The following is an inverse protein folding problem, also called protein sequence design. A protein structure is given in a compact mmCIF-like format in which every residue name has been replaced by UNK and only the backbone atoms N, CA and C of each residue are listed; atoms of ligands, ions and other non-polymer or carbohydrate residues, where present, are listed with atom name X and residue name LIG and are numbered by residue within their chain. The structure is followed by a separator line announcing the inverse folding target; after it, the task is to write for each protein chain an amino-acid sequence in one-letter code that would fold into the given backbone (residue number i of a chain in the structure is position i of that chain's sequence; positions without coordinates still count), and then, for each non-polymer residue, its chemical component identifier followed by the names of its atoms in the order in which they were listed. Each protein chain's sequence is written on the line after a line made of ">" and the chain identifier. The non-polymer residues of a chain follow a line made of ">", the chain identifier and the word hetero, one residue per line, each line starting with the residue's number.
data_IF_680211980924
#
_entry.id   IF_680211980924
#
_cell.length_a   1.000
_cell.length_b   1.000
_cell.length_c   1.000
_cell.angle_alpha   90.00
_cell.angle_beta   90.00
_cell.angle_gamma   90.00
#
_symmetry.space_group_name_H-M   'P 1'
#
loop_
_entity.id
_entity.type
_entity.pdbx_description
1 polymer ?
#
# COMPACT_ATOMS: atom_id res chain seq x y z
N UNK A 1 -40.00 33.60 5.21
CA UNK A 1 -38.40 32.68 4.31
C UNK A 1 -37.57 32.47 4.91
N UNK A 2 -37.38 32.15 6.14
CA UNK A 2 -35.96 31.70 6.88
C UNK A 2 -35.38 30.44 6.54
N UNK A 3 -34.87 29.98 5.45
CA UNK A 3 -34.35 28.48 5.46
C UNK A 3 -33.06 28.98 4.35
N UNK A 4 -32.24 29.72 4.96
CA UNK A 4 -30.53 29.42 4.09
C UNK A 4 -29.80 29.56 5.44
N UNK A 5 -30.04 29.52 6.82
CA UNK A 5 -28.89 29.70 7.58
C UNK A 5 -28.49 28.48 8.81
N UNK A 6 -29.16 26.85 7.94
CA UNK A 6 -28.70 26.24 8.89
C UNK A 6 -27.17 24.96 8.08
N UNK A 7 -27.57 24.94 6.91
CA UNK A 7 -26.27 24.17 6.22
C UNK A 7 -24.75 24.84 6.23
N UNK A 8 -24.87 25.99 6.25
CA UNK A 8 -23.76 26.63 7.04
C UNK A 8 -23.01 26.57 8.12
N UNK A 9 -23.80 26.44 8.70
CA UNK A 9 -23.24 25.42 10.57
C UNK A 9 -23.01 24.72 10.69
N UNK A 10 -23.55 23.81 9.97
CA UNK A 10 -23.47 22.13 10.31
C UNK A 10 -22.00 21.79 9.17
N UNK A 11 -21.56 22.02 8.10
CA UNK A 11 -20.69 22.48 7.34
C UNK A 11 -19.65 22.33 8.23
N UNK A 12 -19.33 23.53 8.86
CA UNK A 12 -18.05 24.20 9.74
C UNK A 12 -17.99 23.31 10.87
N UNK A 13 -19.13 23.34 11.58
CA UNK A 13 -19.00 22.73 12.55
C UNK A 13 -18.38 20.86 12.62
N UNK A 14 -19.15 20.49 11.70
CA UNK A 14 -18.80 18.90 11.49
C UNK A 14 -17.22 18.95 10.88
N UNK A 15 -16.24 19.94 10.22
CA UNK A 15 -15.06 20.43 9.69
C UNK A 15 -14.03 20.21 11.20
N UNK A 16 -14.72 21.33 11.91
CA UNK A 16 -14.19 21.30 13.10
C UNK A 16 -13.50 20.07 14.14
N UNK A 17 -14.48 19.61 14.16
CA UNK A 17 -14.72 18.25 14.83
C UNK A 17 -13.97 17.23 14.38
N UNK A 18 -13.98 17.27 13.10
CA UNK A 18 -12.98 16.00 12.31
C UNK A 18 -11.20 16.34 12.29
N UNK A 19 -11.16 17.64 12.64
CA UNK A 19 -9.93 18.76 12.84
C UNK A 19 -8.96 18.32 14.01
N UNK A 20 -10.27 18.20 14.86
CA UNK A 20 -10.25 17.93 16.63
C UNK A 20 -9.51 16.44 16.42
N UNK A 21 -10.59 16.07 16.09
CA UNK A 21 -10.48 14.55 16.30
C UNK A 21 -8.79 14.32 15.45
N UNK A 22 -8.44 14.73 14.25
CA UNK A 22 -7.06 14.38 13.67
C UNK A 22 -5.90 14.78 14.74
N UNK A 23 -5.83 15.98 15.69
CA UNK A 23 -5.31 16.34 16.06
C UNK A 23 -4.75 15.73 17.69
N UNK A 24 -5.75 15.15 17.82
CA UNK A 24 -6.11 13.90 19.27
C UNK A 24 -5.67 12.51 18.58
N UNK A 25 -5.82 12.03 17.74
CA UNK A 25 -5.49 10.72 17.10
C UNK A 25 -3.68 11.29 16.81
N UNK A 26 -3.08 12.07 16.26
CA UNK A 26 -1.75 12.63 16.07
C UNK A 26 -0.90 12.95 17.12
N UNK A 27 -1.82 13.39 18.30
CA UNK A 27 -1.00 13.49 19.42
C UNK A 27 -1.01 12.04 20.18
N UNK A 28 -2.20 10.94 19.96
CA UNK A 28 -1.69 9.82 20.24
C UNK A 28 -0.69 9.16 19.49
N UNK A 29 -0.21 9.53 18.47
CA UNK A 29 1.04 8.41 17.83
C UNK A 29 2.14 9.19 18.37
N UNK A 30 2.39 10.27 18.30
CA UNK A 30 3.41 10.93 19.28
C UNK A 30 3.81 10.51 20.52
N UNK A 31 2.82 9.82 21.25
CA UNK A 31 2.73 9.59 22.61
C UNK A 31 3.14 8.11 22.80
N UNK A 32 2.87 7.71 21.90
CA UNK A 32 3.10 5.69 21.28
C UNK A 32 4.52 5.78 20.97
N UNK A 33 4.97 6.66 20.19
CA UNK A 33 6.02 6.87 19.42
C UNK A 33 7.39 7.02 20.53
N UNK A 34 6.71 8.34 21.58
CA UNK A 34 7.49 8.03 22.53
C UNK A 34 7.77 7.14 23.28
N UNK A 35 6.79 6.40 23.76
CA UNK A 35 6.78 5.22 24.65
C UNK A 35 7.93 3.95 23.95
N UNK A 36 7.59 4.00 22.75
CA UNK A 36 8.76 2.79 22.04
C UNK A 36 10.16 3.70 22.35
N UNK A 37 10.48 4.46 21.90
CA UNK A 37 11.63 5.28 22.59
C UNK A 37 11.71 4.70 23.74
N UNK A 38 11.36 5.41 24.91
CA UNK A 38 11.60 5.03 26.10
C UNK A 38 11.72 3.64 26.84
N UNK A 39 10.68 2.72 26.07
CA UNK A 39 10.64 1.17 26.15
C UNK A 39 12.57 0.40 25.22
N UNK A 40 12.89 1.28 24.06
CA UNK A 40 14.08 1.11 23.54
C UNK A 40 15.50 1.38 24.22
N UNK A 41 15.28 2.58 25.02
CA UNK A 41 16.77 2.75 25.91
C UNK A 41 16.25 2.11 27.36
N UNK A 42 15.46 1.58 27.88
CA UNK A 42 15.33 0.66 29.12
C UNK A 42 15.55 -0.56 28.25
N UNK A 43 15.38 -1.46 27.10
CA UNK A 43 15.13 -2.42 26.85
C UNK A 43 15.91 -2.78 25.29
N UNK A 44 17.19 -2.73 25.58
CA UNK A 44 18.13 -2.20 24.47
C UNK A 44 18.26 -4.14 23.21
N UNK A 45 17.32 -4.61 23.59
CA UNK A 45 16.93 -5.85 22.95
C UNK A 45 16.12 -5.71 21.85
N UNK A 46 15.01 -4.38 22.08
CA UNK A 46 14.10 -4.35 21.46
C UNK A 46 14.77 -3.56 19.91
N UNK A 47 16.19 -2.56 20.36
CA UNK A 47 16.83 -1.98 19.27
C UNK A 47 18.14 -3.21 18.87
N UNK A 48 18.37 -4.12 19.18
CA UNK A 48 19.36 -5.43 19.12
C UNK A 48 17.82 -6.02 17.80
N UNK A 49 16.75 -6.47 17.98
CA UNK A 49 16.21 -7.07 17.37
C UNK A 49 15.63 -5.99 15.66
N UNK A 50 15.65 -4.77 16.03
CA UNK A 50 15.34 -3.92 15.05
C UNK A 50 16.51 -4.09 13.98
N UNK A 51 18.03 -4.18 14.62
CA UNK A 51 19.10 -4.28 14.15
C UNK A 51 19.15 -5.36 13.25
N UNK A 52 19.11 -6.42 13.79
CA UNK A 52 19.38 -7.64 13.02
C UNK A 52 18.12 -8.37 11.89
N UNK A 53 16.48 -7.22 12.06
CA UNK A 53 15.03 -7.73 11.03
C UNK A 53 15.98 -6.78 9.66
N UNK A 54 16.09 -5.32 9.99
CA UNK A 54 16.37 -4.56 8.57
C UNK A 54 17.10 -5.24 8.06
N UNK A 55 18.23 -5.20 8.25
CA UNK A 55 19.20 -5.65 6.96
C UNK A 55 19.43 -7.22 6.57
N UNK A 56 18.30 -8.23 7.10
CA UNK A 56 17.98 -9.13 6.82
C UNK A 56 16.97 -9.11 5.62
N UNK A 57 16.14 -8.16 5.61
CA UNK A 57 14.89 -7.85 4.53
C UNK A 57 15.25 -7.23 3.16
N UNK A 58 16.72 -6.16 3.63
CA UNK A 58 16.99 -5.42 2.51
C UNK A 58 18.26 -7.19 1.79
N UNK A 59 19.05 -7.92 2.63
CA UNK A 59 19.52 -8.78 2.27
C UNK A 59 19.17 -9.33 0.83
N UNK A 60 20.10 -9.41 -0.68
CA UNK A 60 18.97 -10.14 -1.41
C UNK A 60 19.58 -11.55 -1.43
N UNK A 61 20.62 -12.25 -0.26
CA UNK A 61 20.90 -13.58 0.19
C UNK A 61 19.65 -14.14 0.70
N UNK A 62 18.81 -13.29 1.40
CA UNK A 62 17.86 -13.80 2.44
C UNK A 62 16.50 -12.92 1.91
N UNK A 63 16.51 -13.29 0.97
CA UNK A 63 15.11 -12.50 -0.16
C UNK A 63 14.06 -13.12 0.43
N UNK A 64 14.06 -14.58 0.98
CA UNK A 64 12.85 -15.33 1.96
C UNK A 64 12.43 -14.28 3.40
N UNK A 65 13.45 -13.89 3.65
CA UNK A 65 12.66 -12.10 4.90
C UNK A 65 11.84 -11.44 4.81
N UNK A 66 11.68 -11.17 3.42
CA UNK A 66 10.70 -10.33 2.69
C UNK A 66 8.99 -10.80 2.96
N UNK A 67 8.98 -12.34 2.90
CA UNK A 67 7.86 -13.18 2.89
C UNK A 67 6.69 -12.68 4.00
N UNK A 68 5.49 -12.90 3.89
CA UNK A 68 4.67 -12.84 4.71
C UNK A 68 4.90 -13.47 5.68
N UNK A 69 5.61 -14.63 5.50
CA UNK A 69 5.63 -15.62 7.11
C UNK A 69 6.70 -15.18 7.91
N UNK A 70 7.88 -14.31 6.87
CA UNK A 70 9.19 -14.20 8.08
C UNK A 70 9.10 -12.71 8.55
N UNK A 71 8.19 -11.49 7.60
CA UNK A 71 8.32 -10.52 7.67
C UNK A 71 6.49 -10.47 7.76
N UNK A 72 5.23 -10.19 8.96
CA UNK A 72 4.34 -10.76 8.53
C UNK A 72 3.09 -9.53 8.30
N UNK A 73 3.68 -8.41 8.69
CA UNK A 73 3.30 -6.85 9.10
C UNK A 73 4.31 -6.07 8.74
N UNK A 74 4.00 -5.52 7.04
CA UNK A 74 5.28 -4.61 6.63
C UNK A 74 4.78 -3.09 7.47
N UNK A 75 3.67 -3.12 8.03
CA UNK A 75 4.00 -1.74 9.30
C UNK A 75 4.43 -1.41 9.84
N UNK A 76 4.25 -2.45 10.69
CA UNK A 76 5.15 -3.08 11.93
C UNK A 76 6.39 -2.85 11.68
N UNK A 77 6.98 -3.94 10.54
CA UNK A 77 7.81 -4.01 10.02
C UNK A 77 9.18 -2.41 10.06
N UNK A 78 7.97 -1.58 9.30
CA UNK A 78 8.47 0.44 9.15
C UNK A 78 9.23 0.61 10.44
N UNK A 79 8.25 0.08 11.63
CA UNK A 79 8.72 0.41 13.23
C UNK A 79 9.91 -0.12 13.80
N UNK A 80 10.72 -1.02 13.07
CA UNK A 80 12.03 -1.26 13.24
C UNK A 80 13.21 -0.59 12.78
N UNK A 81 12.86 0.24 11.64
CA UNK A 81 13.21 1.24 10.88
C UNK A 81 13.46 2.28 10.99
N UNK A 82 12.52 2.76 12.40
CA UNK A 82 12.61 4.02 12.76
C UNK A 82 13.59 3.32 14.53
N UNK A 83 13.71 2.16 15.14
CA UNK A 83 14.53 1.88 15.75
C UNK A 83 16.12 2.01 15.75
N UNK A 84 16.24 1.50 14.28
CA UNK A 84 17.76 1.03 13.61
C UNK A 84 18.52 2.88 13.42
N UNK A 85 19.79 3.56 14.05
CA UNK A 85 19.90 4.33 14.12
C UNK A 85 20.96 4.82 12.88
N UNK A 86 21.07 3.84 12.14
CA UNK A 86 21.81 4.20 11.02
C UNK A 86 21.29 3.58 9.50
N UNK A 87 20.16 3.63 9.61
CA UNK A 87 19.53 2.96 8.63
C UNK A 87 19.00 4.30 7.36
N UNK A 88 19.23 4.44 5.90
CA UNK A 88 18.70 4.81 5.22
C UNK A 88 17.59 4.34 4.22
N UNK A 89 16.09 5.26 4.60
CA UNK A 89 14.93 5.07 3.61
C UNK A 89 15.23 4.52 2.96
N UNK A 90 16.29 5.54 1.52
CA UNK A 90 16.18 5.12 0.58
C UNK A 90 16.92 4.03 -0.30
N UNK A 91 17.67 3.30 0.75
CA UNK A 91 18.27 1.73 0.73
C UNK A 91 17.41 0.55 1.02
N UNK A 92 16.30 1.04 1.81
CA UNK A 92 15.30 0.34 2.18
C UNK A 92 14.29 0.05 1.05
N UNK A 93 13.96 1.62 0.43
CA UNK A 93 12.52 1.61 -0.41
C UNK A 93 12.09 0.71 -1.26
N UNK A 94 13.42 0.25 -2.10
CA UNK A 94 12.62 -0.45 -3.85
C UNK A 94 12.48 -1.65 -2.92
N UNK A 95 12.64 -2.07 -1.76
CA UNK A 95 12.61 -3.53 -1.68
C UNK A 95 11.30 -3.93 -0.81
N UNK A 96 10.95 -2.87 0.08
CA UNK A 96 9.71 -2.26 0.75
C UNK A 96 8.58 -2.30 -0.22
N UNK A 97 9.15 -1.22 -0.92
CA UNK A 97 7.67 -1.45 -2.51
C UNK A 97 7.81 -2.72 -3.21
N UNK A 98 8.56 -3.14 -3.51
CA UNK A 98 8.23 -4.36 -3.98
C UNK A 98 7.34 -5.64 -3.39
N UNK A 99 7.99 -5.46 -2.24
CA UNK A 99 6.85 -6.63 -1.29
C UNK A 99 5.40 -6.41 -1.11
N UNK A 100 5.57 -4.57 -0.56
CA UNK A 100 4.20 -4.38 -0.42
C UNK A 100 2.92 -3.95 -1.84
N UNK A 101 3.68 -3.52 -2.80
CA UNK A 101 2.99 -4.02 -4.14
C UNK A 101 2.27 -5.45 -4.41
N UNK A 102 3.07 -6.47 -4.08
CA UNK A 102 2.96 -7.83 -4.36
C UNK A 102 1.77 -8.28 -3.80
N UNK A 103 1.98 -7.90 -2.20
CA UNK A 103 1.06 -8.26 -1.27
C UNK A 103 -0.65 -7.54 -1.29
N UNK A 104 -0.58 -6.39 -2.22
CA UNK A 104 -1.53 -5.53 -2.50
C UNK A 104 -2.72 -6.07 -3.56
N UNK A 105 -2.08 -6.97 -4.32
CA UNK A 105 -2.15 -7.48 -5.45
C UNK A 105 -3.63 -8.08 -5.57
N UNK A 106 -3.84 -8.87 -4.58
CA UNK A 106 -5.01 -9.77 -4.33
C UNK A 106 -6.24 -9.22 -3.71
N UNK A 107 -6.04 -7.89 -3.44
CA UNK A 107 -7.14 -6.91 -2.74
C UNK A 107 -7.69 -6.16 -3.72
N UNK A 108 -6.47 -5.72 -4.64
CA UNK A 108 -7.03 -4.82 -5.93
C UNK A 108 -7.74 -5.78 -6.98
N UNK A 109 -7.15 -6.95 -7.04
CA UNK A 109 -7.58 -8.07 -8.73
C UNK A 109 -8.97 -8.27 -7.53
N UNK A 110 -9.25 -8.86 -6.74
CA UNK A 110 -10.69 -8.68 -6.14
C UNK A 110 -11.45 -7.92 -6.48
N UNK A 111 -11.69 -6.45 -6.66
CA UNK A 111 -12.19 -5.23 -6.87
C UNK A 111 -12.09 -4.83 -8.98
N UNK A 112 -11.37 -5.43 -8.93
CA UNK A 112 -10.90 -5.63 -11.11
C UNK A 112 -10.14 -6.39 -11.56
N UNK A 113 -10.48 -7.78 -11.51
CA UNK A 113 -9.85 -9.13 -12.41
C UNK A 113 -9.16 -8.49 -13.38
N UNK A 114 -9.98 -7.86 -14.58
CA UNK A 114 -8.96 -7.40 -15.85
C UNK A 114 -7.42 -6.87 -15.55
N UNK A 115 -7.15 -6.46 -13.94
CA UNK A 115 -5.60 -5.98 -13.90
C UNK A 115 -4.85 -7.16 -14.05
N UNK A 116 -5.30 -8.26 -14.01
CA UNK A 116 -4.36 -9.70 -13.78
C UNK A 116 -3.81 -10.31 -14.98
N UNK A 117 -4.63 -9.57 -16.34
CA UNK A 117 -3.96 -9.82 -17.76
C UNK A 117 -2.92 -9.15 -17.79
N UNK A 118 -1.79 -9.15 -18.17
CA UNK A 118 -0.87 -8.79 -18.14
C UNK A 118 -0.48 -8.49 -19.75
N UNK A 119 -0.42 -6.81 -19.82
CA UNK A 119 -0.15 -6.83 -21.37
C UNK A 119 1.16 -6.67 -21.92
N UNK A 120 1.26 -6.97 -23.23
CA UNK A 120 2.45 -7.11 -23.63
C UNK A 120 3.84 -5.55 -23.23
N UNK A 121 4.90 -5.50 -23.57
CA UNK A 121 6.09 -5.10 -23.11
C UNK A 121 5.97 -3.45 -23.82
N UNK A 122 5.46 -3.63 -25.05
CA UNK A 122 5.70 -2.33 -25.97
C UNK A 122 3.95 -1.86 -25.79
N UNK A 123 3.15 -2.35 -24.97
CA UNK A 123 1.77 -1.47 -24.41
C UNK A 123 2.37 -0.78 -23.59
N UNK A 124 1.31 0.88 -23.77
CA UNK A 124 1.38 1.45 -22.48
C UNK A 124 0.03 1.77 -22.33
N UNK A 125 -0.85 1.23 -20.77
CA UNK A 125 -1.63 1.25 -20.12
C UNK A 125 -2.24 2.32 -19.00
N UNK A 126 -2.30 3.15 -19.75
CA UNK A 126 -2.44 4.71 -19.11
C UNK A 126 -4.11 3.52 -18.24
N UNK A 127 -5.04 2.90 -18.72
CA UNK A 127 -5.36 2.29 -17.64
C UNK A 127 -5.52 1.58 -16.04
N UNK A 128 -4.70 0.71 -16.56
CA UNK A 128 -3.31 -0.50 -16.09
C UNK A 128 -2.82 1.12 -14.40
N UNK A 129 -2.17 1.38 -14.84
CA UNK A 129 -1.89 3.00 -14.01
C UNK A 129 -2.75 3.76 -12.97
N UNK A 130 -3.63 4.34 -13.69
CA UNK A 130 -4.90 5.09 -12.93
C UNK A 130 -5.81 4.11 -12.28
N UNK A 131 -6.35 3.28 -12.64
CA UNK A 131 -7.29 1.75 -11.99
C UNK A 131 -6.20 1.15 -10.96
N UNK A 132 -5.11 1.16 -10.81
CA UNK A 132 -4.22 0.58 -9.88
C UNK A 132 -3.66 1.48 -8.78
N UNK A 133 -3.67 3.17 -8.97
CA UNK A 133 -3.45 3.82 -8.22
C UNK A 133 -4.63 4.06 -7.26
N UNK A 134 -5.85 3.97 -7.73
CA UNK A 134 -7.21 4.30 -7.17
C UNK A 134 -7.40 3.13 -6.42
N UNK A 135 -7.22 1.99 -7.19
CA UNK A 135 -7.62 0.63 -6.04
C UNK A 135 -6.73 0.80 -4.65
N UNK A 136 -5.38 1.23 -5.00
CA UNK A 136 -4.45 1.54 -3.96
C UNK A 136 -4.31 2.65 -2.85
N UNK A 137 -4.77 3.42 -3.25
CA UNK A 137 -5.03 4.50 -2.61
C UNK A 137 -4.80 4.40 -1.14
N UNK A 138 -6.18 3.96 -0.37
CA UNK A 138 -5.60 3.36 0.93
C UNK A 138 -4.51 3.15 1.54
N UNK A 139 -3.86 1.86 1.12
CA UNK A 139 -2.58 1.23 1.20
C UNK A 139 -1.42 2.60 0.75
N UNK A 140 -1.32 3.03 -0.30
CA UNK A 140 -0.69 4.17 -0.68
C UNK A 140 -0.36 5.38 0.20
N UNK A 141 -1.32 5.85 0.43
CA UNK A 141 -1.67 6.62 1.84
C UNK A 141 -0.83 6.29 3.25
N UNK A 142 -1.29 5.12 3.85
CA UNK A 142 -0.70 4.56 4.84
C UNK A 142 0.96 4.51 4.86
N UNK A 143 1.15 4.54 3.77
CA UNK A 143 2.96 3.98 3.42
C UNK A 143 3.37 5.85 3.36
N UNK A 144 2.99 6.63 2.67
CA UNK A 144 3.58 7.78 2.84
C UNK A 144 3.28 8.57 4.47
N UNK A 145 1.95 7.89 4.98
CA UNK A 145 1.84 8.67 6.59
C UNK A 145 3.26 8.24 7.46
N UNK A 146 3.77 7.11 6.92
CA UNK A 146 4.36 6.43 7.84
C UNK A 146 5.91 6.63 7.75
N UNK A 147 6.17 6.94 6.25
CA UNK A 147 7.32 7.64 5.90
C UNK A 147 7.87 8.65 6.18
N UNK A 148 6.81 9.38 5.92
CA UNK A 148 7.23 11.02 6.03
C UNK A 148 7.11 11.70 7.64
N UNK A 149 6.12 10.55 8.53
CA UNK A 149 6.01 10.90 9.91
C UNK A 149 7.63 10.32 10.56
N UNK A 150 8.11 9.06 10.16
CA UNK A 150 9.74 8.89 10.64
C UNK A 150 10.54 9.76 10.10
N UNK A 151 10.28 11.07 9.26
CA UNK A 151 11.10 12.08 8.67
C UNK A 151 11.05 12.93 9.60
N UNK A 152 9.88 13.07 10.17
CA UNK A 152 9.62 14.46 11.13
C UNK A 152 10.70 13.75 12.63
N UNK A 153 10.01 12.55 13.03
CA UNK A 153 10.31 11.98 13.92
C UNK A 153 12.22 11.80 14.09
N UNK A 154 12.62 11.79 13.24
CA UNK A 154 13.92 11.74 13.52
C UNK A 154 14.93 12.77 13.86
N UNK A 155 13.99 13.39 13.82
CA UNK A 155 15.53 15.40 14.22
C UNK A 155 14.76 15.56 15.32
N UNK A 156 13.62 15.23 15.84
CA UNK A 156 13.18 15.72 17.33
C UNK A 156 12.85 14.86 18.42
N UNK A 157 13.51 14.05 18.12
CA UNK A 157 13.76 12.79 19.49
C UNK A 157 13.70 13.66 21.17
N UNK A 158 15.04 14.04 21.32
CA UNK A 158 14.83 14.97 22.61
C UNK A 158 13.63 15.92 22.68
N UNK A 159 13.66 16.72 22.08
CA UNK A 159 12.77 17.46 22.30
C UNK A 159 11.01 16.98 22.96
N UNK A 160 10.95 15.79 22.03
CA UNK A 160 9.88 14.74 22.51
C UNK A 160 10.08 14.28 24.00
N UNK A 161 11.35 13.91 24.30
CA UNK A 161 11.69 13.08 25.69
C UNK A 161 11.31 14.68 26.47
N UNK A 162 12.01 15.63 26.30
CA UNK A 162 11.33 16.65 26.98
C UNK A 162 10.11 17.11 27.78
N UNK A 163 9.35 17.18 26.06
CA UNK A 163 7.79 17.26 26.19
C UNK A 163 7.13 15.83 27.00
N UNK A 164 7.83 15.00 26.93
CA UNK A 164 6.76 13.56 27.12
C UNK A 164 6.49 12.83 26.47
N UNK A 165 6.78 13.54 24.80
CA UNK A 165 5.81 12.85 23.59
C UNK A 165 4.39 13.54 23.67
N UNK A 166 4.50 14.84 23.65
CA UNK A 166 3.42 15.92 23.37
C UNK A 166 3.76 16.31 22.21
N UNK A 167 3.33 16.52 21.42
CA UNK A 167 4.05 17.56 20.42
C UNK A 167 4.18 19.36 20.81
N UNK A 168 4.58 19.67 19.81
CA UNK A 168 4.86 21.59 19.88
C UNK A 168 3.27 21.41 19.16
N UNK A 169 2.78 22.60 18.87
CA UNK A 169 2.14 23.35 18.13
C UNK A 169 2.71 23.20 16.79
N UNK A 170 4.18 23.43 16.65
CA UNK A 170 4.33 24.02 14.96
C UNK A 170 4.91 21.68 14.43
N UNK A 171 5.08 21.20 15.37
CA UNK A 171 4.68 19.66 15.36
C UNK A 171 3.63 19.53 14.37
N UNK A 172 2.20 19.60 15.43
CA UNK A 172 1.39 19.36 14.94
C UNK A 172 0.85 19.66 13.62
N UNK A 173 0.98 21.46 13.45
CA UNK A 173 1.11 21.79 12.12
C UNK A 173 1.67 20.84 11.10
N UNK A 174 3.11 20.78 11.19
CA UNK A 174 3.50 19.64 10.22
C UNK A 174 2.80 18.54 10.52
N UNK A 175 2.52 18.01 11.01
CA UNK A 175 1.60 16.58 11.15
C UNK A 175 0.45 16.65 9.92
N UNK A 176 -0.50 18.19 10.50
CA UNK A 176 -1.77 18.38 9.79
C UNK A 176 -1.10 18.81 8.33
N UNK A 177 -0.34 19.19 7.75
CA UNK A 177 -0.52 19.95 6.30
C UNK A 177 0.68 18.55 5.57
N UNK A 178 1.30 17.92 6.45
CA UNK A 178 1.68 16.19 6.20
C UNK A 178 0.43 15.93 5.59
N UNK A 179 -0.61 15.38 6.63
CA UNK A 179 -1.94 14.62 6.05
C UNK A 179 -2.76 15.20 4.67
N UNK A 180 -2.81 16.45 4.85
CA UNK A 180 -3.12 17.74 3.63
C UNK A 180 -2.71 16.90 2.50
N UNK A 181 -1.01 16.94 2.23
CA UNK A 181 -0.33 16.67 0.94
C UNK A 181 -0.57 15.22 0.63
N UNK A 182 -0.78 14.71 1.83
CA UNK A 182 -0.89 12.59 1.77
C UNK A 182 -2.11 12.74 0.86
N UNK A 183 -3.06 13.43 0.92
CA UNK A 183 -4.42 13.35 0.64
C UNK A 183 -4.47 13.72 -0.63
N UNK A 184 -4.19 14.64 -0.94
CA UNK A 184 -3.71 15.24 -2.38
C UNK A 184 -2.83 14.39 -3.58
N UNK A 185 -1.82 13.82 -3.38
CA UNK A 185 -1.81 12.45 -3.99
C UNK A 185 -2.62 11.79 -4.91
N UNK A 186 -2.72 11.89 -6.26
CA UNK A 186 -2.89 11.47 -6.74
C UNK A 186 -2.89 10.61 -8.25
N UNK A 187 -1.45 10.49 -8.53
CA UNK A 187 -0.66 10.12 -9.48
C UNK A 187 0.87 9.55 -8.64
N UNK A 188 1.25 8.32 -9.59
CA UNK A 188 2.35 7.15 -9.40
C UNK A 188 3.73 8.19 -9.31
N UNK A 189 3.72 9.72 -9.72
CA UNK A 189 4.93 10.21 -9.82
C UNK A 189 4.91 11.06 -9.06
N UNK A 190 3.32 11.77 -8.33
CA UNK A 190 3.75 12.27 -7.05
C UNK A 190 3.97 11.33 -6.01
N UNK A 191 3.14 10.57 -6.05
CA UNK A 191 3.36 9.37 -4.76
C UNK A 191 4.95 8.71 -4.47
N UNK A 192 5.78 8.61 -5.91
CA UNK A 192 7.25 8.40 -5.82
C UNK A 192 7.94 9.66 -5.62
N UNK A 193 7.44 10.83 -6.10
CA UNK A 193 8.03 12.04 -5.57
C UNK A 193 8.38 11.79 -3.80
N UNK A 194 6.89 11.81 -3.40
CA UNK A 194 6.80 12.20 -1.69
C UNK A 194 7.47 10.70 -0.76
N UNK A 195 7.47 10.29 -1.83
CA UNK A 195 8.37 8.95 -1.26
C UNK A 195 10.30 8.55 -1.35
N UNK A 196 10.47 9.95 -1.68
CA UNK A 196 11.55 10.01 -2.01
C UNK A 196 12.38 8.89 -2.91
N UNK A 197 11.80 8.42 -3.81
CA UNK A 197 11.92 7.39 -4.74
C UNK A 197 12.06 7.91 -6.50
N UNK A 198 13.23 7.96 -7.01
CA UNK A 198 13.35 8.40 -7.64
C UNK A 198 13.10 7.66 -9.06
N UNK A 199 12.30 8.52 -10.00
CA UNK A 199 11.48 8.36 -11.07
C UNK A 199 12.65 8.94 -12.18
N UNK A 200 12.33 8.21 -13.14
CA UNK A 200 13.01 9.03 -14.40
C UNK A 200 12.41 10.10 -15.04
N UNK A 201 12.62 11.41 -15.41
CA UNK A 201 11.97 12.79 -15.68
C UNK A 201 11.01 12.32 -17.12
N UNK A 202 11.38 11.60 -18.19
CA UNK A 202 10.73 10.57 -19.10
C UNK A 202 10.77 9.80 -18.77
N UNK A 203 9.65 9.03 -19.53
CA UNK A 203 9.10 7.55 -19.65
C UNK A 203 9.17 6.83 -18.22
N UNK A 204 8.94 7.96 -17.13
CA UNK A 204 8.72 6.97 -15.81
C UNK A 204 7.23 5.60 -15.91
N UNK A 205 6.12 6.49 -16.75
CA UNK A 205 4.87 5.75 -16.46
C UNK A 205 5.62 4.16 -16.87
N UNK A 206 6.01 4.07 -18.24
CA UNK A 206 6.66 2.81 -18.56
C UNK A 206 7.92 1.46 -17.36
N UNK A 207 8.20 2.66 -16.32
CA UNK A 207 8.73 2.15 -15.41
C UNK A 207 7.69 1.55 -14.27
N UNK A 208 6.96 2.52 -14.00
CA UNK A 208 5.32 2.26 -12.96
C UNK A 208 4.74 0.98 -13.66
N UNK A 209 4.46 0.71 -14.96
CA UNK A 209 3.56 0.14 -15.64
C UNK A 209 4.20 -1.61 -15.37
N UNK A 210 6.05 -1.38 -15.67
CA UNK A 210 6.81 -2.59 -15.39
C UNK A 210 6.84 -2.81 -13.93
N UNK A 211 7.00 -1.63 -13.04
CA UNK A 211 6.91 -2.25 -11.50
C UNK A 211 5.38 -3.08 -11.21
N UNK A 212 4.09 -2.82 -11.92
CA UNK A 212 3.15 -3.45 -11.36
C UNK A 212 2.79 -4.62 -11.89
N UNK A 213 3.20 -4.44 -13.27
CA UNK A 213 3.66 -6.34 -13.92
C UNK A 213 3.94 -6.93 -12.86
N UNK A 214 5.36 -6.79 -12.72
CA UNK A 214 6.13 -7.30 -12.01
C UNK A 214 5.76 -7.55 -10.90
N UNK A 215 5.32 -6.81 -9.72
CA UNK A 215 4.49 -6.91 -8.72
C UNK A 215 2.98 -8.08 -8.79
N UNK A 216 2.63 -8.42 -9.77
CA UNK A 216 1.25 -9.29 -10.18
C UNK A 216 2.53 -10.53 -9.63
N UNK A 217 3.16 -10.83 -10.95
CA UNK A 217 4.00 -12.07 -11.22
C UNK A 217 4.62 -12.80 -9.45
N UNK A 218 4.96 -11.53 -8.98
CA UNK A 218 6.09 -11.80 -7.95
C UNK A 218 4.70 -12.30 -6.39
N UNK A 219 3.57 -11.33 -6.93
CA UNK A 219 2.52 -11.99 -5.82
C UNK A 219 2.30 -13.42 -6.28
N UNK A 220 2.00 -13.98 -7.42
CA UNK A 220 1.85 -14.94 -7.87
C UNK A 220 2.67 -16.31 -7.65
N UNK A 221 3.89 -15.94 -7.81
CA UNK A 221 5.01 -16.88 -7.05
C UNK A 221 4.87 -16.74 -5.61
N UNK A 222 4.96 -15.89 -4.68
CA UNK A 222 4.57 -15.55 -3.53
C UNK A 222 3.38 -16.09 -2.91
N UNK A 223 2.66 -17.09 -3.98
CA UNK A 223 1.15 -17.59 -2.85
C UNK A 223 0.11 -16.64 -2.83
N UNK A 224 0.60 -14.69 -2.56
CA UNK A 224 -0.20 -14.22 -2.14
C UNK A 224 -1.80 -13.98 -2.75
N UNK A 225 -1.89 -14.49 -4.07
CA UNK A 225 -3.12 -14.77 -5.20
C UNK A 225 -2.78 -16.28 -5.58
N UNK A 226 -4.18 -16.61 -5.92
CA UNK A 226 -4.65 -17.36 -7.03
C UNK A 226 -5.16 -17.05 -8.19
N UNK A 227 -5.15 -16.97 -9.29
CA UNK A 227 -6.03 -16.46 -10.53
C UNK A 227 -6.89 -17.64 -10.89
N UNK A 228 -8.13 -17.53 -10.84
CA UNK A 228 -8.96 -17.84 -11.24
C UNK A 228 -9.96 -18.15 -12.44
N UNK A 229 -8.86 -17.10 -13.33
CA UNK A 229 -9.74 -16.92 -14.72
C UNK A 229 -8.25 -17.74 -15.94
N UNK A 230 -9.26 -18.11 -17.08
CA UNK A 230 -8.20 -18.01 -17.96
C UNK A 230 -7.52 -17.18 -18.75
N UNK A 231 -6.83 -17.11 -19.45
CA UNK A 231 -6.17 -15.77 -20.14
C UNK A 231 -6.96 -15.35 -20.96
N UNK A 232 -8.23 -15.70 -21.75
CA UNK A 232 -9.44 -15.33 -22.32
C UNK A 232 -10.10 -14.75 -21.69
N UNK A 233 -10.51 -15.09 -20.93
CA UNK A 233 -11.43 -14.94 -19.78
C UNK A 233 -10.95 -13.44 -19.24
N UNK A 234 -9.69 -13.16 -18.24
CA UNK A 234 -9.01 -11.74 -18.16
C UNK A 234 -8.44 -11.22 -19.62
N UNK A 235 -8.85 -11.27 -20.64
CA UNK A 235 -8.38 -10.17 -21.90
C UNK A 235 -10.16 -9.79 -21.70
N UNK A 236 -10.69 -10.85 -22.01
CA UNK A 236 -12.39 -10.38 -22.11
C UNK A 236 -12.94 -9.80 -21.39
N UNK A 237 -13.00 -9.67 -19.78
CA UNK A 237 -13.06 -8.53 -18.82
C UNK A 237 -11.85 -7.23 -19.00
N UNK A 238 -11.08 -7.18 -19.51
CA UNK A 238 -10.04 -6.07 -19.75
C UNK A 238 -10.30 -5.40 -20.67
N UNK A 239 -10.49 -5.88 -22.21
CA UNK A 239 -11.05 -5.33 -23.25
C UNK A 239 -12.30 -4.71 -23.13
N UNK A 240 -13.31 -4.82 -22.14
CA UNK A 240 -14.20 -4.38 -22.14
C UNK A 240 -13.96 -2.82 -21.14
N UNK A 241 -12.82 -2.80 -20.74
CA UNK A 241 -12.66 -1.68 -20.05
C UNK A 241 -11.84 -0.61 -20.80
N UNK A 242 -10.82 -1.40 -21.54
CA UNK A 242 -9.89 -0.93 -22.40
C UNK A 242 -9.95 -1.35 -23.98
N UNK A 243 -10.57 -0.72 -24.93
CA UNK A 243 -10.98 -1.92 -26.18
C UNK A 243 -9.62 -1.79 -26.89
N UNK A 244 -8.97 -1.19 -26.57
CA UNK A 244 -7.42 -0.85 -27.65
C UNK A 244 -6.46 -1.95 -27.06
N UNK A 245 -6.59 -2.54 -25.96
CA UNK A 245 -5.73 -3.50 -25.44
C UNK A 245 -5.26 -4.60 -26.81
N UNK A 246 -4.05 -5.19 -26.52
CA UNK A 246 -3.84 -6.04 -27.66
C UNK A 246 -4.25 -7.66 -27.30
N UNK A 247 -4.96 -8.48 -28.36
CA UNK A 247 -5.03 -9.61 -27.74
C UNK A 247 -3.88 -10.92 -27.34
N UNK A 248 -4.19 -11.63 -26.92
CA UNK A 248 -3.34 -12.48 -26.17
C UNK A 248 -3.27 -14.22 -27.69
N UNK A 249 -2.16 -14.22 -27.69
CA UNK A 249 -1.71 -15.24 -28.79
C UNK A 249 -3.07 -16.40 -28.49
N UNK A 250 -3.61 -16.86 -27.95
CA UNK A 250 -4.74 -17.66 -27.78
C UNK A 250 -5.95 -17.20 -28.54
N UNK A 251 -6.29 -15.68 -28.46
CA UNK A 251 -7.28 -14.99 -28.79
C UNK A 251 -7.79 -15.55 -30.04
N UNK A 252 -8.36 -16.01 -30.56
CA UNK A 252 -9.31 -16.73 -31.52
C UNK A 252 -11.07 -16.08 -31.71
N UNK A 253 -11.23 -15.26 -32.32
CA UNK A 253 -12.75 -14.76 -32.37
C UNK A 253 -13.72 -15.62 -32.88
N UNK A 254 -13.12 -16.61 -33.78
CA UNK A 254 -13.98 -17.77 -34.68
C UNK A 254 -14.18 -19.20 -33.21
N UNK A 255 -13.10 -19.01 -32.45
CA UNK A 255 -13.57 -20.03 -31.12
C UNK A 255 -14.54 -19.74 -30.50
N UNK A 256 -14.93 -21.19 -30.06
CA UNK A 256 -15.88 -21.81 -29.38
C UNK A 256 -15.59 -21.29 -27.79
N UNK A 257 -15.31 -21.01 -27.61
CA UNK A 257 -14.68 -20.57 -26.05
C UNK A 257 -14.59 -18.71 -26.06
N UNK A 258 -14.41 -18.31 -26.94
CA UNK A 258 -14.76 -16.87 -27.44
C UNK A 258 -16.22 -16.41 -27.20
N UNK A 259 -16.71 -17.31 -28.38
CA UNK A 259 -18.02 -17.35 -28.75
C UNK A 259 -18.96 -17.06 -27.39
N UNK A 260 -18.38 -18.41 -26.73
CA UNK A 260 -19.11 -18.65 -25.02
C UNK A 260 -18.98 -17.17 -24.19
N UNK A 261 -17.86 -16.53 -24.06
CA UNK A 261 -17.76 -15.09 -23.13
C UNK A 261 -18.66 -14.25 -24.31
N UNK A 262 -18.71 -14.23 -25.51
CA UNK A 262 -18.98 -13.28 -25.83
C UNK A 262 -20.53 -13.53 -25.32
N UNK A 263 -21.12 -14.35 -25.67
CA UNK A 263 -23.30 -14.52 -25.82
C UNK A 263 -22.95 -14.81 -24.29
N UNK A 264 -22.59 -15.32 -23.11
CA UNK A 264 -22.47 -15.29 -21.79
C UNK A 264 -22.06 -14.76 -20.74
N UNK A 265 -20.80 -13.87 -20.97
CA UNK A 265 -19.96 -12.86 -20.29
C UNK A 265 -18.94 -14.38 -19.51
N UNK A 266 -18.34 -13.59 -18.32
CA UNK A 266 -17.47 -14.81 -17.67
C UNK A 266 -18.05 -15.00 -15.91
N UNK A 267 -18.07 -15.91 -15.47
CA UNK A 267 -18.23 -15.83 -13.95
C UNK A 267 -17.26 -14.92 -12.56
N UNK A 268 -18.18 -14.44 -12.13
CA UNK A 268 -17.51 -13.61 -11.00
C UNK A 268 -16.97 -14.57 -10.13
N UNK A 269 -15.52 -14.50 -10.33
CA UNK A 269 -14.78 -15.22 -9.05
C UNK A 269 -13.86 -14.50 -8.45
N UNK A 270 -13.34 -14.98 -7.12
CA UNK A 270 -12.44 -14.29 -6.22
C UNK A 270 -10.88 -14.98 -6.27
N UNK A 271 -10.23 -13.83 -6.48
CA UNK A 271 -9.21 -14.24 -6.13
C UNK A 271 -8.60 -14.30 -4.68
N UNK A 272 -7.87 -15.60 -3.90
CA UNK A 272 -7.72 -15.65 -3.32
C UNK A 272 -5.92 -16.37 -2.89
N UNK A 273 -6.05 -16.26 -1.38
CA UNK A 273 -4.30 -16.15 -1.01
C UNK A 273 -3.94 -17.89 -1.68
N UNK A 274 -2.89 -18.61 -1.68
CA UNK A 274 -2.99 -20.03 -2.37
C UNK A 274 -2.51 -20.54 -0.89
N UNK A 275 -3.49 -21.68 -0.58
CA UNK A 275 -2.99 -22.90 0.79
C UNK A 275 -1.85 -22.68 0.69
N UNK A 276 -1.33 -22.72 1.99
CA UNK A 276 0.30 -23.44 2.05
C UNK A 276 -0.03 -24.90 2.80
N UNK A 277 -0.01 -25.78 1.88
CA UNK A 277 -0.30 -27.45 2.74
C UNK A 277 1.17 -27.62 3.40
N UNK A 278 2.36 -27.31 3.43
CA UNK A 278 3.34 -27.44 4.10
C UNK A 278 3.40 -26.54 5.51
N UNK A 279 3.00 -26.32 6.36
CA UNK A 279 3.35 -25.12 7.30
C UNK A 279 2.96 -26.05 8.85
N UNK A 280 4.31 -26.00 9.53
CA UNK A 280 4.24 -26.41 11.00
C UNK A 280 2.97 -25.68 12.39
N UNK A 281 3.19 -24.55 11.22
CA UNK A 281 2.73 -23.27 12.83
C UNK A 281 0.86 -22.98 12.56
N UNK A 282 0.55 -23.62 11.57
CA UNK A 282 -0.75 -23.24 11.59
C UNK A 282 -1.59 -24.18 12.78
N UNK A 283 -1.70 -23.31 13.73
CA UNK A 283 -3.04 -23.28 14.91
C UNK A 283 -3.59 -21.69 14.03
N UNK A 284 -4.67 -22.18 13.54
CA UNK A 284 -5.56 -21.32 13.07
C UNK A 284 -5.89 -19.81 13.92
N UNK A 285 -5.03 -19.03 13.62
CA UNK A 285 -5.96 -17.57 14.38
C UNK A 285 -7.23 -17.02 13.57
N UNK A 286 -8.42 -16.90 13.98
CA UNK A 286 -9.41 -16.41 13.11
C UNK A 286 -8.92 -15.34 12.77
N UNK A 287 -8.87 -14.86 11.67
CA UNK A 287 -9.18 -13.51 10.89
C UNK A 287 -10.53 -12.50 11.52
N UNK A 288 -10.16 -11.83 12.85
CA UNK A 288 -10.85 -10.94 13.21
C UNK A 288 -11.23 -9.39 12.06
N UNK A 289 -12.42 -9.98 11.54
CA UNK A 289 -12.92 -9.05 10.25
C UNK A 289 -13.81 -7.55 10.92
N UNK A 290 -12.65 -7.44 11.22
CA UNK A 290 -12.70 -5.51 11.62
C UNK A 290 -13.51 -4.82 10.67
N UNK A 291 -14.59 -4.57 10.85
CA UNK A 291 -15.71 -4.04 9.62
C UNK A 291 -15.24 -2.59 9.02
N UNK A 292 -14.80 -2.64 7.88
CA UNK A 292 -14.45 -1.36 7.54
C UNK A 292 -15.57 -0.38 7.51
N UNK A 293 -15.91 0.97 7.51
CA UNK A 293 -16.44 2.00 8.21
C UNK A 293 -17.43 2.52 7.11
N UNK A 294 -18.80 2.37 6.87
CA UNK A 294 -19.51 2.45 5.74
C UNK A 294 -18.59 4.14 4.62
N UNK A 295 -18.48 3.39 3.56
CA UNK A 295 -17.94 4.70 2.80
C UNK A 295 -19.38 5.98 2.82
N UNK A 296 -18.81 6.76 3.08
CA UNK A 296 -19.66 8.13 2.89
C UNK A 296 -19.16 8.65 1.42
#
# INVERSE_FOLDING_TARGET
>A
MIVLGIQKKKKSTHNYLVLKASEKALQGYCLLFHLLIMLSEKYPEIIKEAENKVPKFMNPKEKYERHKYYTRNLGEFMIYLFLCKNMNWLELCPYFLEESLARNIVWFLNKNAGLAYIEPNDYHSKYRLDTTFELSKTSLRLILFQVSFLKIMQGIREDMKRRYGYPSDEMSNSLLLLIKQIYNVKTWDVFFKMLDFSLPEHNWEQVVSKMLKDAINKSFHSRYHRVPYTVNELYFIRHKKEPWIPPPISWDKNSEEVKKLSTYGCKSLSFSPQPIEDCPCCVSIPIIYLPLPPSY
#
